data_IF_074478159095
#
_entry.id   IF_074478159095
#
_cell.length_a   1.000
_cell.length_b   1.000
_cell.length_c   1.000
_cell.angle_alpha   90.00
_cell.angle_beta   90.00
_cell.angle_gamma   90.00
#
_symmetry.space_group_name_H-M   'P 1'
#
loop_
_entity.id
_entity.type
_entity.pdbx_description
1 polymer ?
#
# COMPACT_ATOMS: atom_id res chain seq x y z
N UNK A 1 24.02 -12.10 11.64
CA UNK A 1 24.09 -11.96 9.92
C UNK A 1 23.23 -10.21 9.62
N UNK A 2 23.92 -9.56 8.96
CA UNK A 2 23.09 -8.67 8.17
C UNK A 2 21.88 -8.85 7.84
N UNK A 3 20.74 -8.07 7.64
CA UNK A 3 19.64 -8.35 6.94
C UNK A 3 20.14 -8.28 5.67
N UNK A 4 20.09 -9.59 4.94
CA UNK A 4 20.19 -9.59 3.54
C UNK A 4 19.35 -8.93 2.76
N UNK A 5 19.46 -7.62 2.28
CA UNK A 5 18.85 -6.68 1.17
C UNK A 5 18.09 -7.97 0.71
N UNK A 6 16.65 -7.99 0.54
CA UNK A 6 15.85 -9.04 -0.94
C UNK A 6 16.20 -8.19 -1.69
N UNK A 7 16.09 -9.02 -3.04
CA UNK A 7 16.36 -8.58 -4.08
C UNK A 7 15.00 -7.63 -4.40
N UNK A 8 15.62 -6.62 -5.22
CA UNK A 8 14.75 -5.59 -5.39
C UNK A 8 13.42 -6.00 -5.86
N UNK A 9 12.53 -5.97 -5.15
CA UNK A 9 10.58 -6.70 -6.49
C UNK A 9 10.83 -5.88 -8.02
N UNK A 10 9.92 -6.78 -8.40
CA UNK A 10 10.06 -6.33 -10.01
C UNK A 10 8.94 -5.32 -9.90
N UNK A 11 9.38 -4.09 -10.48
CA UNK A 11 8.37 -2.77 -10.15
C UNK A 11 7.51 -2.52 -11.06
N UNK A 12 6.64 -1.94 -10.76
CA UNK A 12 5.46 -1.65 -12.06
C UNK A 12 6.14 -1.45 -13.22
N UNK A 13 5.27 -1.99 -14.54
CA UNK A 13 6.50 -1.57 -15.78
C UNK A 13 5.83 -0.03 -15.68
N UNK A 14 6.49 0.38 -16.96
CA UNK A 14 6.81 1.99 -17.77
C UNK A 14 4.88 1.96 -18.25
N UNK A 15 4.43 3.00 -17.49
CA UNK A 15 2.88 3.56 -18.03
C UNK A 15 1.84 2.90 -17.78
N UNK A 16 2.53 1.71 -16.65
CA UNK A 16 1.21 1.20 -15.68
C UNK A 16 -0.08 1.95 -14.92
N UNK A 17 -1.00 1.38 -15.55
CA UNK A 17 -2.61 1.82 -15.07
C UNK A 17 -3.41 0.37 -14.39
N UNK A 18 -3.31 0.90 -13.27
CA UNK A 18 -4.45 -0.60 -13.04
C UNK A 18 -5.86 -0.71 -13.55
N UNK A 19 -6.20 -2.00 -13.48
CA UNK A 19 -7.45 -2.48 -14.10
C UNK A 19 -8.73 -1.50 -13.62
N UNK A 20 -9.22 -0.86 -14.70
CA UNK A 20 -10.48 -0.06 -13.77
C UNK A 20 -9.96 0.86 -13.13
N UNK A 21 -8.78 2.11 -13.46
CA UNK A 21 -8.13 3.05 -13.10
C UNK A 21 -9.23 4.31 -12.94
N UNK A 22 -9.66 5.19 -11.92
CA UNK A 22 -10.56 6.02 -12.21
C UNK A 22 -9.70 7.54 -12.06
N UNK A 23 -7.97 6.91 -11.59
CA UNK A 23 -7.36 8.51 -12.09
C UNK A 23 -7.01 8.73 -13.49
N UNK A 24 -6.85 9.71 -14.15
CA UNK A 24 -6.15 9.70 -15.59
C UNK A 24 -4.10 9.43 -15.62
N UNK A 25 -4.08 9.02 -16.91
CA UNK A 25 -3.00 8.77 -16.58
C UNK A 25 -1.82 9.11 -17.04
N UNK A 26 -2.44 10.68 -16.23
CA UNK A 26 -1.25 11.78 -16.27
C UNK A 26 -1.20 11.95 -14.39
N UNK A 27 -2.31 11.47 -14.02
CA UNK A 27 -2.15 11.90 -12.54
C UNK A 27 -1.79 10.94 -11.53
N UNK A 28 -2.03 9.55 -12.20
CA UNK A 28 -1.91 8.34 -11.16
C UNK A 28 -0.35 7.93 -10.91
N UNK A 29 0.64 8.12 -12.09
CA UNK A 29 2.01 7.93 -11.84
C UNK A 29 2.87 8.80 -10.64
N UNK A 30 2.01 10.15 -10.73
CA UNK A 30 2.37 11.44 -9.71
C UNK A 30 1.93 10.71 -8.31
N UNK A 31 0.42 10.41 -8.23
CA UNK A 31 -0.31 10.10 -7.17
C UNK A 31 0.18 8.96 -6.35
N UNK A 32 0.83 7.69 -7.34
CA UNK A 32 1.34 6.63 -7.23
C UNK A 32 3.03 6.81 -6.21
N UNK A 33 3.80 7.65 -6.47
CA UNK A 33 5.25 8.33 -5.70
C UNK A 33 5.06 8.91 -4.29
N UNK A 34 3.50 8.56 -4.06
CA UNK A 34 3.32 9.02 -2.68
C UNK A 34 2.53 8.26 -1.64
N UNK A 35 3.41 7.96 -0.39
CA UNK A 35 3.28 6.98 0.57
C UNK A 35 1.30 7.20 1.13
N UNK A 36 0.81 5.92 1.04
CA UNK A 36 -0.17 6.34 1.70
C UNK A 36 -0.18 5.04 3.01
N UNK A 37 -1.01 5.10 3.81
CA UNK A 37 -1.67 4.31 4.85
C UNK A 37 -2.42 3.02 4.52
N UNK A 38 -2.04 2.01 4.55
CA UNK A 38 -3.14 1.44 3.84
C UNK A 38 -3.68 -0.01 4.74
N UNK A 39 -3.38 0.25 6.02
CA UNK A 39 -3.95 -0.59 7.19
C UNK A 39 -3.45 0.02 8.59
N UNK A 40 -3.75 -0.56 9.87
CA UNK A 40 -3.57 -0.30 11.10
C UNK A 40 -2.66 -1.12 11.16
N UNK A 41 -1.32 -1.09 12.00
CA UNK A 41 -0.84 -2.55 12.06
C UNK A 41 -1.13 -3.51 13.24
N UNK A 42 -1.77 -2.97 14.18
CA UNK A 42 -2.73 -4.31 15.17
C UNK A 42 -4.05 -5.11 13.98
N UNK A 43 -4.59 -5.16 13.01
CA UNK A 43 -5.45 -5.02 12.08
C UNK A 43 -4.58 -5.76 10.90
N UNK A 44 -3.37 -6.49 10.79
CA UNK A 44 -2.72 -6.67 9.91
C UNK A 44 -2.72 -8.08 10.55
N UNK A 45 -3.68 -9.29 9.47
CA UNK A 45 -3.98 -10.30 9.67
C UNK A 45 -2.78 -11.27 9.59
N UNK A 46 -2.87 -12.50 10.03
CA UNK A 46 -1.63 -13.62 10.40
C UNK A 46 -2.29 -14.23 8.39
N UNK A 47 -3.66 -14.46 8.11
CA UNK A 47 -3.96 -14.73 6.66
C UNK A 47 -3.91 -13.02 5.86
N UNK A 48 -3.44 -13.47 4.67
CA UNK A 48 -3.33 -12.23 3.87
C UNK A 48 -4.64 -11.82 3.52
N UNK A 49 -4.84 -10.28 3.54
CA UNK A 49 -6.34 -9.46 3.36
C UNK A 49 -6.01 -8.88 2.04
N UNK A 50 -7.05 -8.45 1.68
CA UNK A 50 -6.80 -7.43 0.25
C UNK A 50 -7.22 -6.12 0.99
N UNK A 51 -6.01 -5.10 0.09
CA UNK A 51 -6.50 -3.36 0.50
C UNK A 51 -6.65 -2.77 -1.06
N UNK A 52 -7.01 -1.83 -1.20
CA UNK A 52 -7.30 -0.95 -2.27
C UNK A 52 -6.11 0.47 -2.29
N UNK A 53 -5.33 0.58 -3.14
CA UNK A 53 -4.62 2.01 -3.00
C UNK A 53 -4.66 2.35 -4.85
N UNK A 54 -5.19 3.52 -4.54
CA UNK A 54 -5.71 4.10 -6.26
C UNK A 54 -5.37 3.15 -7.05
N UNK A 55 -6.70 2.54 -6.95
CA UNK A 55 -7.07 1.35 -7.74
C UNK A 55 -6.56 0.52 -8.03
N UNK A 56 -5.43 0.38 -7.36
CA UNK A 56 -4.26 -1.46 -7.22
C UNK A 56 -4.97 -1.74 -5.91
N UNK A 57 -5.29 -3.16 -6.40
CA UNK A 57 -5.26 -4.24 -5.16
C UNK A 57 -4.17 -4.82 -5.22
N UNK A 58 -4.10 -4.50 -3.83
CA UNK A 58 -2.69 -5.08 -2.89
C UNK A 58 -2.83 -6.39 -1.77
N UNK A 59 -2.21 -7.36 -1.71
CA UNK A 59 -2.31 -7.85 -0.61
C UNK A 59 -1.60 -7.90 0.52
N UNK A 60 -1.90 -7.16 2.02
CA UNK A 60 -1.19 -7.44 2.98
C UNK A 60 -1.31 -8.47 3.75
N UNK A 61 0.14 -8.38 4.29
CA UNK A 61 -0.05 -9.97 5.25
C UNK A 61 1.28 -9.98 6.14
N UNK A 62 1.32 -10.51 7.14
CA UNK A 62 2.25 -10.44 8.42
C UNK A 62 3.05 -11.66 8.00
N UNK A 63 4.25 -11.79 7.77
CA UNK A 63 5.78 -12.90 7.86
C UNK A 63 6.25 -12.66 9.60
N UNK A 64 7.52 -13.72 9.77
CA UNK A 64 7.94 -13.21 10.85
C UNK A 64 8.99 -12.51 10.95
N UNK A 65 9.76 -11.85 9.62
CA UNK A 65 10.42 -10.68 9.54
C UNK A 65 9.77 -10.00 9.24
N UNK A 66 8.05 -9.29 9.51
CA UNK A 66 7.46 -8.19 9.24
C UNK A 66 6.41 -8.69 8.67
N UNK A 67 5.93 -7.05 8.44
CA UNK A 67 4.53 -6.65 7.41
C UNK A 67 4.90 -6.75 5.92
N UNK A 68 4.19 -7.75 4.95
CA UNK A 68 4.51 -7.57 3.70
C UNK A 68 3.18 -6.77 2.61
N UNK A 69 3.54 -5.93 2.02
CA UNK A 69 2.78 -5.43 0.99
C UNK A 69 3.22 -6.13 -0.25
N UNK A 70 2.16 -6.70 -1.55
CA UNK A 70 2.34 -6.87 -2.49
C UNK A 70 1.40 -7.13 -3.85
N UNK A 71 1.04 -6.62 -5.08
CA UNK A 71 0.40 -6.84 -5.73
C UNK A 71 -0.43 -8.05 -5.49
N UNK A 72 -2.05 -7.78 -5.50
CA UNK A 72 -2.51 -8.98 -5.16
C UNK A 72 -3.21 -9.55 -6.33
N UNK A 73 -2.46 -10.71 -6.62
CA UNK A 73 -2.34 -11.15 -7.94
C UNK A 73 -0.71 -12.09 -8.36
N UNK A 74 -1.49 -13.44 -8.25
CA UNK A 74 -0.42 -14.28 -8.05
C UNK A 74 0.35 -14.53 -10.09
N UNK A 75 1.60 -14.47 -10.24
CA UNK A 75 2.08 -13.92 -11.54
C UNK A 75 2.03 -15.47 -12.65
N UNK A 76 1.56 -16.20 -11.94
CA UNK A 76 1.12 -17.84 -12.38
C UNK A 76 -0.14 -17.53 -13.09
N UNK A 77 -1.43 -16.98 -12.68
CA UNK A 77 -2.44 -17.14 -13.59
C UNK A 77 -3.36 -15.69 -12.82
N UNK A 78 -3.23 -14.75 -12.26
CA UNK A 78 -3.76 -13.70 -11.92
C UNK A 78 -4.49 -13.92 -10.94
N UNK A 79 -4.80 -15.29 -9.75
CA UNK A 79 -5.52 -15.25 -8.28
C UNK A 79 -5.32 -14.37 -7.82
N UNK A 80 -6.14 -13.67 -6.88
CA UNK A 80 -5.90 -12.74 -5.78
C UNK A 80 -5.10 -13.91 -4.66
N UNK A 81 -3.72 -13.15 -4.47
CA UNK A 81 -2.78 -13.68 -3.36
C UNK A 81 -3.24 -13.44 -1.70
N UNK A 82 -4.77 -12.75 -1.80
CA UNK A 82 -5.36 -12.27 -0.50
C UNK A 82 -5.74 -13.08 -0.40
N UNK A 83 -6.68 -13.98 -1.14
CA UNK A 83 -7.19 -15.45 -0.78
C UNK A 83 -6.22 -16.46 -0.45
N UNK A 84 -4.76 -16.33 -0.01
CA UNK A 84 -3.93 -17.59 -0.08
C UNK A 84 -3.86 -17.40 1.72
N UNK A 85 -2.54 -18.51 1.98
CA UNK A 85 -2.46 -17.99 3.53
C UNK A 85 -0.55 -18.19 3.67
N UNK A 86 -0.04 -17.78 5.08
CA UNK A 86 1.11 -18.02 5.55
C UNK A 86 1.38 -19.12 5.76
N UNK A 87 2.25 -20.37 5.30
CA UNK A 87 2.88 -21.42 5.68
C UNK A 87 4.12 -21.35 5.34
N UNK A 88 4.90 -22.09 6.51
CA UNK A 88 6.55 -22.30 6.83
C UNK A 88 7.17 -20.69 6.16
N UNK A 89 6.73 -19.60 6.77
CA UNK A 89 7.02 -18.18 6.46
C UNK A 89 7.13 -17.89 5.13
N UNK A 90 6.46 -18.26 4.21
CA UNK A 90 6.39 -18.57 3.10
C UNK A 90 4.37 -17.75 2.60
N UNK A 91 4.31 -17.36 1.44
CA UNK A 91 3.01 -17.17 1.28
C UNK A 91 2.52 -17.94 -0.06
N UNK A 92 1.35 -18.94 0.57
CA UNK A 92 0.78 -20.15 -0.24
C UNK A 92 -0.30 -19.00 -1.26
N UNK A 93 -0.07 -19.20 -2.28
CA UNK A 93 -1.28 -19.08 -3.55
C UNK A 93 -2.33 -20.20 -3.13
N UNK A 94 -3.54 -19.80 -3.13
CA UNK A 94 -4.74 -20.81 -3.25
C UNK A 94 -5.28 -21.72 -4.08
N UNK A 95 -4.56 -21.25 -5.18
CA UNK A 95 -4.81 -21.99 -6.81
C UNK A 95 -4.46 -22.87 -6.71
N UNK A 96 -2.82 -23.12 -7.06
CA UNK A 96 -2.07 -24.13 -7.30
C UNK A 96 -0.83 -24.12 -6.21
N UNK A 97 -0.58 -23.17 -5.26
CA UNK A 97 -0.13 -23.81 -3.98
C UNK A 97 1.59 -23.28 -4.50
N UNK A 98 1.73 -21.93 -5.03
CA UNK A 98 2.91 -21.84 -5.49
C UNK A 98 3.16 -21.23 -4.03
N UNK A 99 4.44 -20.95 -4.01
CA UNK A 99 4.67 -20.64 -2.55
C UNK A 99 6.03 -19.40 -2.95
N UNK A 100 5.72 -17.87 -1.90
CA UNK A 100 6.55 -17.04 -2.19
C UNK A 100 6.83 -16.77 -0.89
N UNK A 101 8.41 -16.51 -1.06
CA UNK A 101 9.53 -15.83 0.04
C UNK A 101 8.46 -14.47 0.20
N UNK A 102 9.59 -13.85 1.39
CA UNK A 102 9.67 -12.44 1.83
C UNK A 102 9.71 -10.85 1.07
N UNK A 103 10.48 -11.62 -0.18
CA UNK A 103 10.94 -10.64 -1.55
C UNK A 103 10.13 -10.73 -2.15
N UNK A 104 8.86 -11.96 -2.62
CA UNK A 104 7.92 -12.34 -3.49
C UNK A 104 8.50 -13.30 -4.57
N UNK A 105 10.04 -13.49 -4.25
CA UNK A 105 10.38 -14.58 -4.99
C UNK A 105 9.59 -16.00 -5.26
N UNK A 106 9.04 -16.49 -5.71
CA UNK A 106 8.52 -18.20 -5.80
C UNK A 106 9.72 -18.65 -5.37
N UNK A 107 9.45 -19.54 -4.38
CA UNK A 107 10.89 -20.77 -3.80
C UNK A 107 9.64 -21.86 -4.21
N UNK A 108 8.31 -22.55 -3.92
CA UNK A 108 8.37 -23.68 -4.46
C UNK A 108 7.28 -23.55 -5.45
N UNK A 109 7.35 -24.49 -6.86
CA UNK A 109 6.08 -24.79 -7.40
C UNK A 109 5.75 -26.34 -7.57
N UNK A 110 4.70 -26.36 -7.23
CA UNK A 110 4.38 -28.29 -7.93
C UNK A 110 4.89 -28.75 -8.66
N UNK A 111 5.40 -29.79 -8.77
CA UNK A 111 5.71 -30.71 -9.88
C UNK A 111 5.58 -30.95 -10.78
N UNK A 112 3.98 -30.85 -11.06
CA UNK A 112 3.23 -30.83 -12.28
C UNK A 112 3.23 -29.23 -13.38
N UNK A 113 3.97 -28.02 -12.52
CA UNK A 113 4.17 -26.81 -12.61
C UNK A 113 5.47 -26.58 -13.21
N UNK A 114 6.55 -27.64 -12.85
CA UNK A 114 8.03 -27.17 -13.23
C UNK A 114 8.89 -26.89 -14.93
N UNK A 115 7.75 -27.09 -15.58
CA UNK A 115 7.98 -26.81 -17.09
C UNK A 115 8.71 -25.32 -17.15
N UNK A 116 7.88 -24.28 -16.37
CA UNK A 116 8.67 -22.86 -15.44
C UNK A 116 9.40 -22.83 -15.11
N UNK A 117 10.55 -22.05 -14.98
CA UNK A 117 11.82 -22.24 -13.71
C UNK A 117 11.23 -20.98 -13.01
N UNK A 118 10.79 -21.26 -11.58
CA UNK A 118 10.56 -20.74 -10.50
C UNK A 118 10.64 -19.31 -10.37
N UNK A 119 12.31 -18.69 -11.23
CA UNK A 119 12.36 -17.48 -11.61
C UNK A 119 11.34 -16.43 -12.34
N UNK A 120 10.53 -17.70 -13.09
CA UNK A 120 9.43 -16.40 -14.02
C UNK A 120 8.44 -15.97 -13.15
N UNK A 121 8.54 -16.55 -11.98
CA UNK A 121 7.35 -16.01 -11.17
C UNK A 121 7.76 -15.07 -9.65
N UNK A 122 7.38 -14.48 -10.26
CA UNK A 122 7.92 -12.91 -8.71
C UNK A 122 6.98 -12.26 -8.82
N UNK A 123 6.66 -12.03 -7.05
CA UNK A 123 5.49 -10.73 -6.96
C UNK A 123 5.68 -9.42 -7.02
N UNK A 124 5.27 -8.63 -7.40
CA UNK A 124 5.37 -6.78 -7.63
C UNK A 124 5.83 -6.67 -6.01
N UNK A 125 6.13 -6.53 -5.15
CA UNK A 125 6.44 -6.33 -4.15
C UNK A 125 6.37 -4.78 -4.19
N UNK A 126 5.73 -4.15 -2.44
CA UNK A 126 5.98 -2.64 -2.00
C UNK A 126 6.20 -2.54 -0.97
N UNK A 127 7.36 -1.14 -0.19
CA UNK A 127 8.26 -0.81 0.68
C UNK A 127 6.52 -1.14 1.59
N UNK A 128 6.84 -1.88 2.89
CA UNK A 128 5.91 -1.41 3.85
C UNK A 128 6.29 -1.08 5.56
N UNK A 129 6.01 0.36 5.63
CA UNK A 129 6.86 1.07 6.50
C UNK A 129 5.99 1.09 8.13
N UNK A 130 5.83 0.95 9.03
CA UNK A 130 5.07 0.75 10.00
C UNK A 130 5.61 2.28 10.95
N UNK A 131 4.63 3.13 10.53
CA UNK A 131 4.83 4.55 11.50
C UNK A 131 3.93 5.19 11.84
N UNK A 132 3.58 5.41 13.17
CA UNK A 132 2.35 6.02 13.77
C UNK A 132 1.50 4.93 13.93
N UNK A 133 1.32 3.78 14.31
CA UNK A 133 0.61 2.98 14.59
C UNK A 133 -0.25 2.66 12.92
N UNK A 134 0.54 2.91 11.76
CA UNK A 134 0.22 2.64 10.84
C UNK A 134 0.73 1.76 9.68
N UNK A 135 0.19 0.85 9.00
CA UNK A 135 1.41 0.51 7.64
C UNK A 135 1.16 1.79 6.67
N UNK A 136 2.28 1.73 5.98
CA UNK A 136 2.52 2.90 5.16
C UNK A 136 2.98 2.15 3.61
N UNK A 137 2.64 2.52 2.96
CA UNK A 137 3.22 1.93 1.49
C UNK A 137 3.46 2.92 0.33
N UNK A 138 4.16 2.62 -0.86
CA UNK A 138 4.50 3.40 -2.11
C UNK A 138 4.68 2.28 -3.28
N UNK A 139 3.81 3.02 -4.42
CA UNK A 139 3.38 2.60 -5.35
C UNK A 139 5.13 2.12 -6.48
N UNK A 140 5.44 3.34 -6.45
CA UNK A 140 6.47 4.13 -6.98
C UNK A 140 7.48 4.71 -6.06
N UNK A 141 7.96 4.01 -5.24
CA UNK A 141 8.67 4.33 -4.28
C UNK A 141 9.78 5.18 -5.02
N UNK A 142 10.20 6.51 -4.54
CA UNK A 142 11.89 7.07 -5.01
C UNK A 142 12.75 7.56 -3.58
N UNK A 143 13.74 7.35 -3.62
CA UNK A 143 14.53 8.04 -2.25
C UNK A 143 13.68 7.42 -1.07
N UNK A 144 13.97 8.25 0.16
CA UNK A 144 13.68 8.05 1.04
C UNK A 144 11.69 8.23 1.84
N UNK A 145 11.46 7.66 2.51
CA UNK A 145 9.76 7.58 2.64
C UNK A 145 9.58 8.83 3.06
N UNK A 146 8.71 9.97 2.70
CA UNK A 146 8.19 11.15 2.51
C UNK A 146 6.89 10.50 3.45
N UNK A 147 7.09 10.02 4.42
CA UNK A 147 5.49 10.04 5.36
C UNK A 147 5.58 11.09 6.56
N UNK A 148 4.63 11.76 6.30
CA UNK A 148 4.24 12.82 6.82
C UNK A 148 4.32 12.85 8.86
N UNK A 149 5.05 13.23 9.59
CA UNK A 149 5.16 13.09 10.80
C UNK A 149 3.94 13.53 11.52
N UNK A 150 3.30 12.58 11.74
CA UNK A 150 2.44 12.69 13.18
C UNK A 150 2.48 13.11 14.50
N UNK A 151 2.31 14.13 15.03
CA UNK A 151 1.89 13.82 16.56
C UNK A 151 0.64 13.55 16.85
N UNK A 152 0.94 12.08 17.39
CA UNK A 152 -0.46 11.48 17.75
C UNK A 152 -0.51 12.29 19.92
N UNK A 153 -1.52 13.07 20.36
CA UNK A 153 -1.75 12.86 21.39
C UNK A 153 -2.58 11.30 21.91
N UNK A 154 -1.52 10.81 22.80
CA UNK A 154 -2.11 9.56 23.05
C UNK A 154 -2.80 10.07 24.44
N UNK A 155 -3.83 10.44 23.90
CA UNK A 155 -5.01 10.64 25.76
C UNK A 155 -5.13 9.59 25.90
N UNK A 156 -4.96 9.07 27.32
CA UNK A 156 -4.99 7.94 28.07
C UNK A 156 -6.33 7.35 28.31
N UNK A 157 -6.67 6.20 27.93
CA UNK A 157 -7.80 5.66 27.25
C UNK A 157 -8.76 5.00 28.87
N UNK A 158 -10.00 5.37 28.59
CA UNK A 158 -11.04 4.87 29.27
C UNK A 158 -10.85 3.19 29.55
N UNK A 159 -10.49 2.71 30.46
CA UNK A 159 -10.36 1.36 30.69
C UNK A 159 -11.55 0.38 30.27
N UNK A 160 -12.74 1.07 29.99
CA UNK A 160 -14.34 0.21 29.63
C UNK A 160 -14.33 0.03 27.91
N UNK A 161 -13.52 0.97 27.30
CA UNK A 161 -13.21 0.67 25.75
C UNK A 161 -12.08 0.93 25.16
N UNK A 162 -11.26 -0.15 24.58
CA UNK A 162 -9.87 -0.39 24.33
C UNK A 162 -9.76 0.81 22.83
N UNK A 163 -9.24 1.71 23.29
CA UNK A 163 -8.54 3.01 22.23
C UNK A 163 -8.40 2.39 20.86
N UNK A 164 -9.48 2.99 20.25
CA UNK A 164 -9.09 2.90 18.48
C UNK A 164 -7.89 3.92 18.89
N UNK A 165 -6.62 3.81 18.96
CA UNK A 165 -5.27 4.28 19.29
C UNK A 165 -4.76 5.03 18.20
N UNK A 166 -5.68 5.91 17.27
CA UNK A 166 -5.31 6.64 16.19
C UNK A 166 -6.56 8.21 16.30
N UNK A 167 -6.37 8.90 17.15
CA UNK A 167 -7.01 10.39 16.78
C UNK A 167 -6.01 10.94 15.72
N UNK A 168 -6.21 10.83 14.89
CA UNK A 168 -5.86 11.90 13.61
C UNK A 168 -6.30 12.88 13.89
N UNK A 169 -5.70 13.96 13.95
CA UNK A 169 -6.54 15.55 14.46
C UNK A 169 -6.37 16.13 12.69
N UNK A 170 -6.99 16.24 12.54
CA UNK A 170 -7.69 16.49 10.96
C UNK A 170 -6.55 18.12 10.36
N UNK A 171 -6.72 18.97 11.09
CA UNK A 171 -5.86 19.95 10.97
C UNK A 171 -4.11 19.51 10.28
N UNK A 172 -3.64 18.37 11.32
CA UNK A 172 -2.66 17.84 11.40
C UNK A 172 -2.31 17.22 9.74
N UNK A 173 -3.58 16.33 9.59
CA UNK A 173 -3.15 15.35 8.82
C UNK A 173 -3.11 16.33 6.99
N UNK A 174 -4.91 17.18 6.87
CA UNK A 174 -5.43 16.53 5.77
C UNK A 174 -5.30 18.09 5.00
N UNK A 175 -4.01 19.04 5.53
CA UNK A 175 -3.18 19.93 4.95
C UNK A 175 -2.82 20.15 3.93
N UNK A 176 -3.38 20.40 2.72
CA UNK A 176 -3.05 20.44 0.99
C UNK A 176 -1.96 20.94 1.18
N UNK A 177 -1.43 22.25 1.84
CA UNK A 177 -0.12 22.37 1.66
C UNK A 177 1.53 21.81 2.25
N UNK A 178 0.87 19.96 2.69
CA UNK A 178 1.58 19.84 3.07
C UNK A 178 2.53 18.12 1.86
N UNK A 179 1.40 18.14 0.86
CA UNK A 179 1.96 17.20 -0.09
C UNK A 179 2.29 18.41 -0.76
N UNK A 180 4.09 17.71 -1.10
CA UNK A 180 4.70 18.35 -1.86
C UNK A 180 4.85 17.19 -3.45
N UNK A 181 4.36 17.39 -4.57
CA UNK A 181 4.45 16.94 -5.79
C UNK A 181 5.95 17.93 -6.49
N UNK A 182 6.90 16.92 -5.91
CA UNK A 182 8.50 17.17 -6.88
C UNK A 182 8.11 16.24 -8.24
N UNK A 183 7.82 17.11 -9.46
CA UNK A 183 8.08 16.61 -10.60
C UNK A 183 9.17 16.45 -11.17
N UNK A 184 9.78 15.24 -11.38
CA UNK A 184 10.84 14.76 -12.23
C UNK A 184 10.27 14.83 -13.59
N UNK A 185 10.64 15.83 -14.38
CA UNK A 185 10.58 16.26 -15.60
C UNK A 185 9.19 16.65 -15.74
N UNK A 186 8.23 16.49 -15.36
CA UNK A 186 6.85 17.34 -15.68
C UNK A 186 6.79 18.54 -15.12
N UNK A 187 6.56 19.45 -15.63
CA UNK A 187 5.83 20.80 -15.33
C UNK A 187 4.71 20.84 -14.90
N UNK A 188 4.30 20.85 -14.05
CA UNK A 188 2.72 21.05 -13.36
C UNK A 188 2.71 22.10 -13.13
N UNK A 189 1.65 22.85 -13.96
CA UNK A 189 0.74 24.12 -13.58
C UNK A 189 0.20 24.50 -12.44
N UNK A 190 -0.22 25.70 -11.56
CA UNK A 190 -0.53 25.57 -10.20
C UNK A 190 -2.15 25.41 -10.17
N UNK A 191 -2.49 24.62 -11.21
CA UNK A 191 -4.25 24.16 -11.16
C UNK A 191 -4.27 22.95 -11.34
N UNK A 192 -3.63 22.14 -11.90
CA UNK A 192 -2.98 20.80 -11.85
C UNK A 192 -2.36 20.19 -10.65
N UNK A 193 -1.95 20.96 -9.95
CA UNK A 193 -0.77 20.97 -8.49
C UNK A 193 -2.24 21.00 -8.02
N UNK A 194 -3.03 21.59 -7.33
CA UNK A 194 -4.00 21.82 -6.81
C UNK A 194 -5.21 20.64 -6.70
N UNK A 195 -5.41 20.86 -7.84
CA UNK A 195 -5.96 19.23 -8.54
C UNK A 195 -5.27 17.83 -7.86
N UNK A 196 -4.29 17.70 -8.37
CA UNK A 196 -3.37 16.53 -7.48
C UNK A 196 -3.35 16.31 -5.94
N UNK A 197 -3.13 17.63 -5.58
CA UNK A 197 -3.66 17.76 -3.54
C UNK A 197 -5.28 16.85 -3.56
N UNK A 198 -6.23 17.65 -4.27
CA UNK A 198 -6.94 17.24 -3.73
C UNK A 198 -7.34 15.99 -4.25
N UNK A 199 -6.98 14.96 -5.21
CA UNK A 199 -7.15 13.72 -5.37
C UNK A 199 -6.43 12.91 -4.37
N UNK A 200 -5.16 13.03 -3.82
CA UNK A 200 -4.10 12.48 -2.62
C UNK A 200 -5.18 12.88 -1.59
N UNK A 201 -5.52 14.02 -1.24
CA UNK A 201 -6.56 14.16 -0.20
C UNK A 201 -8.28 12.95 0.41
N UNK A 202 -8.28 12.92 -0.90
CA UNK A 202 -9.54 12.34 -0.98
C UNK A 202 -9.30 10.39 -1.00
N UNK A 203 -8.11 10.16 -1.39
CA UNK A 203 -7.13 9.36 -1.06
C UNK A 203 -6.98 8.91 0.24
N UNK A 204 -6.37 9.37 1.05
CA UNK A 204 -6.36 9.32 2.08
C UNK A 204 -7.80 9.15 3.28
N UNK A 205 -8.86 10.08 2.76
CA UNK A 205 -9.55 9.70 3.64
C UNK A 205 -11.09 8.80 3.29
N UNK A 206 -10.66 8.33 2.04
CA UNK A 206 -11.52 7.14 1.80
C UNK A 206 -10.31 5.96 2.58
N UNK A 207 -9.12 5.99 2.80
CA UNK A 207 -7.88 4.73 3.40
C UNK A 207 -8.60 4.53 5.14
N UNK A 208 -8.43 6.12 5.32
CA UNK A 208 -8.91 5.88 7.22
C UNK A 208 -10.31 5.86 7.01
N UNK A 209 -11.41 6.16 6.15
CA UNK A 209 -12.42 5.65 6.56
C UNK A 209 -12.81 4.34 6.50
N UNK A 210 -11.77 3.59 5.64
CA UNK A 210 -11.80 2.43 5.74
C UNK A 210 -11.32 1.60 6.90
N UNK A 211 -10.17 1.91 7.30
CA UNK A 211 -9.93 1.15 8.96
C UNK A 211 -10.53 2.24 9.67
N UNK A 212 -11.90 2.87 9.65
CA UNK A 212 -12.51 2.91 10.90
C UNK A 212 -12.64 4.09 11.63
N UNK A 213 -11.02 4.94 11.22
CA UNK A 213 -10.40 6.32 11.75
C UNK A 213 -11.44 7.57 11.58
N UNK A 214 -11.38 7.36 12.47
CA UNK A 214 -12.59 9.32 12.56
C UNK A 214 -11.44 10.05 12.20
N UNK A 215 -11.88 10.69 11.06
CA UNK A 215 -11.49 12.26 10.79
C UNK A 215 -12.79 13.19 11.17
N UNK A 216 -11.88 14.67 11.55
CA UNK A 216 -12.88 15.58 11.98
C UNK A 216 -13.07 16.55 10.59
N UNK A 217 -12.74 16.22 9.27
CA UNK A 217 -13.04 17.08 8.29
C UNK A 217 -14.50 17.82 7.74
N UNK A 218 -14.33 18.23 7.18
CA UNK A 218 -15.63 18.84 6.42
C UNK A 218 -15.10 17.78 5.22
N UNK A 219 -16.08 17.47 4.71
CA UNK A 219 -16.29 16.50 3.26
C UNK A 219 -15.81 18.05 2.22
N UNK A 220 -14.83 17.44 1.76
CA UNK A 220 -14.51 18.27 0.40
C UNK A 220 -16.13 18.02 -0.69
N UNK A 221 -16.25 19.11 -1.12
CA UNK A 221 -17.15 18.75 -2.17
C UNK A 221 -16.49 18.89 -3.32
N UNK A 222 -17.27 17.77 -4.77
CA UNK A 222 -16.20 17.67 -5.33
C UNK A 222 -16.21 18.73 -6.34
N UNK A 223 -15.15 19.47 -6.54
CA UNK A 223 -15.14 20.51 -7.69
C UNK A 223 -15.80 20.52 -9.05
N UNK A 224 -16.88 21.27 -9.26
CA UNK A 224 -18.16 21.28 -10.58
C UNK A 224 -16.84 21.32 -11.23
N UNK A 225 -16.89 20.35 -12.47
CA UNK A 225 -16.37 20.45 -14.14
C UNK A 225 -17.20 21.89 -14.50
#
# INVERSE_FOLDING_TARGET
MPPVEPPPSRPLPEGFLPPNCTFSEQDWPVLARQWFPVSRVDEVPAKPRQVILLNLRLAIYRMPDGIRIGRDMCPHRGLPLSTGRIEDDELVCAYHGLRYGSDGQCRKAPEKLALKTVECFRITMFPAVERHGLVWTCLIPQGEPGIPDIHSTIEASDPERPASPIKLQYEDWMSSAKFEFSGGEITIDSEHHQSLQDLALNEYQRLFSEMGLITTAPALQPSRA
#
